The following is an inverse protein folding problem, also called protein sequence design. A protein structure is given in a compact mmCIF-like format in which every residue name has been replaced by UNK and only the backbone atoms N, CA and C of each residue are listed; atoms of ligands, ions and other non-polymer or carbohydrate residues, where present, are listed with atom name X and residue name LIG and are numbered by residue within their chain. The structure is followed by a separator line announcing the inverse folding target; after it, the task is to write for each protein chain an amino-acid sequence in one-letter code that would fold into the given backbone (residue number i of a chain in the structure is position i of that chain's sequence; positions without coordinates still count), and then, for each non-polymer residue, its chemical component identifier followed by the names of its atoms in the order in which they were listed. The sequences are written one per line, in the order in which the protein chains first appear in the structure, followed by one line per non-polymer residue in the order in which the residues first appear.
data_IF_689233404567
#
_entry.id   IF_689233404567
#
_cell.length_a   1.000
_cell.length_b   1.000
_cell.length_c   1.000
_cell.angle_alpha   90.00
_cell.angle_beta   90.00
_cell.angle_gamma   90.00
#
_symmetry.space_group_name_H-M   'P 1'
#
loop_
_entity.id
_entity.type
_entity.pdbx_description
1 polymer ?
#
# COMPACT_ATOMS: atom_id res chain seq x y z
N UNK A 1 -31.00 -4.49 -7.92
CA UNK A 1 -30.76 -4.09 -6.83
C UNK A 1 -32.25 -4.18 -6.07
N UNK A 2 -32.39 -4.67 -4.79
CA UNK A 2 -33.70 -4.66 -4.40
C UNK A 2 -33.50 -3.49 -2.68
N UNK A 3 -34.56 -3.40 -2.41
CA UNK A 3 -34.88 -2.18 -1.34
C UNK A 3 -35.60 -2.31 -0.30
N UNK A 4 -35.52 -2.46 0.96
CA UNK A 4 -35.91 -2.23 1.97
C UNK A 4 -36.16 -1.00 2.89
N UNK A 5 -38.04 -1.13 2.94
CA UNK A 5 -38.05 0.26 3.25
C UNK A 5 -38.27 0.07 5.14
N UNK A 6 -37.80 1.21 5.42
CA UNK A 6 -37.90 1.74 7.21
C UNK A 6 -38.99 2.60 7.34
N UNK A 7 -40.29 2.11 7.84
CA UNK A 7 -41.33 3.08 8.36
C UNK A 7 -40.97 3.44 10.06
N UNK A 8 -40.82 4.74 10.08
CA UNK A 8 -40.93 4.88 11.58
C UNK A 8 -41.76 4.53 12.94
N UNK A 9 -41.73 4.10 13.35
CA UNK A 9 -42.32 3.35 14.82
C UNK A 9 -40.83 3.36 15.80
N UNK A 10 -41.28 3.93 17.20
CA UNK A 10 -40.58 3.92 18.34
C UNK A 10 -40.42 2.51 18.80
N UNK A 11 -39.95 1.47 18.19
CA UNK A 11 -39.50 0.15 18.91
C UNK A 11 -39.21 -0.68 17.67
N UNK A 12 -37.79 -1.28 18.34
CA UNK A 12 -37.17 -2.49 17.69
C UNK A 12 -37.78 -3.29 16.93
N UNK A 13 -38.23 -3.12 15.41
CA UNK A 13 -37.94 -3.94 14.42
C UNK A 13 -37.09 -5.19 13.99
N UNK A 14 -37.95 -6.19 14.08
CA UNK A 14 -37.06 -7.38 13.02
C UNK A 14 -37.53 -7.36 12.06
N UNK A 15 -36.88 -7.20 10.96
CA UNK A 15 -36.59 -6.73 9.92
C UNK A 15 -36.22 -8.78 8.92
N UNK A 16 -37.55 -9.33 8.55
CA UNK A 16 -37.58 -10.37 8.66
C UNK A 16 -37.07 -10.71 6.68
N UNK A 17 -35.56 -10.41 6.67
CA UNK A 17 -35.12 -10.66 5.22
C UNK A 17 -35.04 -12.18 4.76
N UNK A 18 -35.84 -12.28 3.68
CA UNK A 18 -35.43 -13.50 3.08
C UNK A 18 -34.06 -14.24 2.49
N UNK A 19 -32.99 -14.82 2.92
CA UNK A 19 -31.58 -15.39 3.13
C UNK A 19 -31.11 -15.37 1.42
N UNK A 20 -32.54 -15.59 0.23
CA UNK A 20 -32.42 -15.74 -1.01
C UNK A 20 -32.61 -14.11 -1.66
N UNK A 21 -33.00 -13.12 -1.04
CA UNK A 21 -32.71 -11.99 -1.61
C UNK A 21 -31.45 -11.43 -1.21
N UNK A 22 -30.91 -12.00 -0.74
CA UNK A 22 -28.98 -11.21 -0.47
C UNK A 22 -28.18 -12.18 -1.28
N UNK A 23 -28.40 -13.30 -2.11
CA UNK A 23 -28.40 -14.15 -2.88
C UNK A 23 -28.27 -13.69 -4.78
N UNK A 24 -29.27 -12.67 -4.89
CA UNK A 24 -29.28 -11.68 -5.98
C UNK A 24 -28.59 -10.13 -5.84
N UNK A 25 -27.76 -9.76 -4.83
CA UNK A 25 -27.23 -8.96 -4.24
C UNK A 25 -27.25 -8.10 -3.46
N UNK A 26 -26.73 -7.33 -3.57
CA UNK A 26 -26.77 -6.34 -2.58
C UNK A 26 -28.33 -5.27 -2.21
N UNK A 27 -28.42 -5.37 -1.39
CA UNK A 27 -30.09 -4.63 -0.61
C UNK A 27 -29.29 -3.32 0.50
N UNK A 28 -30.12 -2.61 -0.53
CA UNK A 28 -30.85 -1.01 0.34
C UNK A 28 -31.08 -0.61 1.60
N UNK A 29 -31.05 -0.73 2.58
CA UNK A 29 -31.71 0.09 3.75
C UNK A 29 -32.00 0.99 3.69
N UNK A 30 -32.99 1.74 3.55
CA UNK A 30 -33.31 2.95 3.39
C UNK A 30 -34.57 3.05 4.69
N UNK A 31 -34.49 4.21 5.17
CA UNK A 31 -35.57 5.08 6.18
C UNK A 31 -36.82 6.32 5.24
N UNK A 32 -37.73 6.07 5.93
CA UNK A 32 -38.60 7.10 5.83
C UNK A 32 -38.44 7.71 6.87
N UNK A 33 -38.48 9.08 7.47
CA UNK A 33 -38.46 10.12 8.28
C UNK A 33 -39.06 11.47 7.52
N UNK A 34 -40.38 11.73 8.17
CA UNK A 34 -40.86 13.27 7.42
C UNK A 34 -41.13 13.19 5.79
N UNK A 35 -41.68 11.28 5.57
CA UNK A 35 -42.01 11.57 4.43
C UNK A 35 -40.66 11.80 3.03
N UNK A 36 -39.30 11.66 3.33
CA UNK A 36 -38.27 11.66 2.80
C UNK A 36 -37.53 10.33 3.10
N UNK A 37 -36.93 9.73 1.56
CA UNK A 37 -36.78 8.30 2.06
C UNK A 37 -35.19 8.52 2.27
N UNK A 38 -34.26 8.49 2.82
CA UNK A 38 -32.95 7.93 3.05
C UNK A 38 -32.26 6.99 3.54
N UNK A 39 -31.38 6.41 2.59
CA UNK A 39 -30.67 5.01 2.91
C UNK A 39 -29.81 5.38 3.51
N UNK A 40 -29.73 4.03 4.59
CA UNK A 40 -29.38 4.24 5.49
C UNK A 40 -27.95 3.10 6.32
N UNK A 41 -28.28 2.26 4.98
CA UNK A 41 -27.19 0.91 5.23
C UNK A 41 -27.20 -0.07 4.00
N UNK A 42 -26.61 -1.18 3.69
CA UNK A 42 -26.63 -1.95 2.73
C UNK A 42 -26.20 -3.25 3.22
N UNK A 43 -27.13 -4.02 2.62
CA UNK A 43 -27.17 -5.61 3.10
C UNK A 43 -26.14 -5.93 2.22
N UNK A 44 -25.63 -6.66 2.17
CA UNK A 44 -24.87 -7.90 1.41
C UNK A 44 -24.69 -9.32 2.43
N UNK A 45 -24.20 -10.59 1.15
CA UNK A 45 -24.11 -11.43 1.73
C UNK A 45 -22.43 -11.62 2.43
N UNK A 46 -22.77 -12.41 3.50
CA UNK A 46 -21.15 -13.11 3.97
C UNK A 46 -20.38 -13.21 3.32
N UNK A 47 -20.49 -13.70 2.12
CA UNK A 47 -19.64 -13.99 1.06
C UNK A 47 -18.99 -12.90 0.39
N UNK A 48 -19.66 -11.76 -0.07
CA UNK A 48 -19.32 -10.56 -0.76
C UNK A 48 -18.88 -9.44 0.45
N UNK A 49 -19.19 -9.78 1.37
CA UNK A 49 -18.53 -8.99 2.68
C UNK A 49 -16.95 -9.19 2.98
N UNK A 50 -16.78 -10.49 3.29
CA UNK A 50 -15.53 -11.42 3.24
C UNK A 50 -14.44 -10.79 2.16
N UNK A 51 -14.87 -11.00 0.68
CA UNK A 51 -14.41 -10.51 -0.69
C UNK A 51 -13.72 -9.13 -0.50
N UNK A 52 -15.07 -8.05 -0.21
CA UNK A 52 -14.68 -6.55 0.19
C UNK A 52 -13.66 -6.71 1.04
N UNK A 53 -13.44 -7.38 2.14
CA UNK A 53 -12.42 -7.01 3.25
C UNK A 53 -11.01 -7.71 2.36
N UNK A 54 -11.03 -8.38 2.38
CA UNK A 54 -9.71 -9.31 1.65
C UNK A 54 -9.55 -7.87 0.32
N UNK A 55 -10.04 -7.89 -0.39
CA UNK A 55 -9.58 -6.19 -1.41
C UNK A 55 -9.01 -5.35 -0.26
N UNK A 56 -9.96 -4.75 0.35
CA UNK A 56 -9.51 -3.55 1.27
C UNK A 56 -8.21 -3.86 1.64
N UNK A 57 -7.90 -4.68 2.09
CA UNK A 57 -6.49 -5.20 3.21
C UNK A 57 -5.68 -5.14 1.93
N UNK A 58 -5.63 -5.70 0.76
CA UNK A 58 -4.91 -5.77 -0.39
C UNK A 58 -4.35 -4.19 -0.87
N UNK A 59 -5.51 -3.50 -1.07
CA UNK A 59 -5.32 -2.00 -1.14
C UNK A 59 -4.51 -1.42 -0.20
N UNK A 60 -4.85 -1.39 1.35
CA UNK A 60 -3.57 -1.01 2.05
C UNK A 60 -2.74 -1.10 2.00
N UNK A 61 -2.04 -2.85 1.80
CA UNK A 61 -0.70 -2.93 1.56
C UNK A 61 -0.34 -2.51 0.05
N UNK A 62 -1.20 -2.40 -0.64
CA UNK A 62 -0.57 -1.73 -1.85
C UNK A 62 0.01 -0.41 -1.28
N UNK A 63 -0.90 0.36 -0.66
CA UNK A 63 -0.77 2.09 -0.92
C UNK A 63 0.42 1.72 0.28
N UNK A 64 0.59 1.36 1.49
CA UNK A 64 1.84 1.33 2.11
C UNK A 64 2.96 0.78 1.31
N UNK A 65 3.36 0.32 0.39
CA UNK A 65 4.49 0.13 -0.65
C UNK A 65 4.66 0.92 -1.03
N UNK A 66 3.66 2.01 -1.91
CA UNK A 66 3.86 2.67 -2.36
C UNK A 66 4.71 4.08 -1.74
N UNK A 67 4.05 4.27 -0.56
CA UNK A 67 4.07 5.28 0.03
C UNK A 67 6.10 4.78 0.71
N UNK A 68 6.37 3.26 0.94
CA UNK A 68 7.43 3.21 1.01
C UNK A 68 8.76 3.57 -0.05
N UNK A 69 8.07 2.62 -1.22
CA UNK A 69 8.40 2.61 -2.63
C UNK A 69 9.38 4.56 -2.95
N UNK A 70 8.77 5.46 -2.53
CA UNK A 70 8.52 7.15 -2.90
C UNK A 70 9.90 7.42 -2.00
N UNK A 71 9.90 7.23 -0.72
CA UNK A 71 11.22 7.76 0.24
C UNK A 71 12.53 6.94 -0.29
N UNK A 72 11.87 5.62 -0.83
CA UNK A 72 13.34 4.40 -0.87
C UNK A 72 14.04 4.93 -2.42
N UNK A 73 12.94 5.54 -3.64
CA UNK A 73 13.67 5.79 -4.51
C UNK A 73 14.03 7.14 -4.50
N UNK A 74 13.67 8.66 -3.63
CA UNK A 74 14.51 9.81 -3.23
C UNK A 74 15.65 9.67 -2.72
N UNK A 75 15.82 8.14 -1.83
CA UNK A 75 17.41 8.28 -1.21
C UNK A 75 18.09 7.44 -2.11
N UNK A 76 18.05 6.56 -3.08
CA UNK A 76 18.43 6.23 -4.21
C UNK A 76 18.82 7.49 -5.02
N UNK A 77 18.05 7.92 -5.77
CA UNK A 77 18.68 9.19 -6.27
C UNK A 77 19.74 10.15 -5.71
N UNK A 78 19.18 9.91 -4.49
CA UNK A 78 20.46 11.21 -4.04
C UNK A 78 22.12 10.57 -4.24
N UNK A 79 21.80 9.43 -3.40
CA UNK A 79 23.23 8.43 -3.81
C UNK A 79 23.44 8.69 -5.29
N UNK A 80 22.81 8.08 -6.12
CA UNK A 80 23.30 8.55 -7.40
C UNK A 80 24.22 9.73 -7.93
N UNK A 81 23.31 10.84 -7.65
CA UNK A 81 23.77 11.87 -7.79
C UNK A 81 25.28 12.32 -7.26
N UNK A 82 25.24 11.61 -5.46
CA UNK A 82 26.72 12.22 -5.16
C UNK A 82 27.36 11.26 -5.62
N UNK A 83 27.03 9.69 -6.06
CA UNK A 83 28.24 8.82 -7.11
C UNK A 83 28.71 9.73 -8.12
N UNK A 84 27.82 9.97 -8.81
CA UNK A 84 27.93 10.86 -10.39
C UNK A 84 29.23 11.90 -10.20
N UNK A 85 28.87 12.69 -9.00
CA UNK A 85 29.63 13.82 -8.47
C UNK A 85 31.40 13.42 -8.08
N UNK A 86 31.11 12.00 -7.51
CA UNK A 86 32.36 11.68 -7.13
C UNK A 86 33.12 10.86 -7.65
N UNK A 87 33.02 10.71 -9.14
CA UNK A 87 32.81 9.70 -10.29
C UNK A 87 34.49 10.27 -10.70
N UNK A 88 34.79 10.96 -10.91
CA UNK A 88 36.31 11.55 -11.45
C UNK A 88 37.48 11.43 -10.36
N UNK A 89 37.03 11.61 -9.01
CA UNK A 89 38.23 11.63 -7.82
C UNK A 89 38.03 10.08 -7.72
N UNK A 90 36.75 9.28 -7.74
CA UNK A 90 37.16 7.72 -7.45
C UNK A 90 37.88 7.15 -8.42
N UNK A 91 37.66 7.29 -9.93
CA UNK A 91 38.70 6.76 -11.06
C UNK A 91 40.06 7.33 -11.13
N UNK A 92 40.25 8.29 -10.33
CA UNK A 92 41.97 8.57 -9.93
C UNK A 92 42.52 7.86 -8.80
N UNK A 93 41.79 8.10 -7.28
CA UNK A 93 42.31 7.70 -6.45
C UNK A 93 42.11 6.29 -6.29
N UNK A 94 41.05 5.00 -6.72
CA UNK A 94 40.33 3.96 -6.67
C UNK A 94 39.98 3.20 -7.90
N UNK A 95 41.36 3.60 -8.95
CA UNK A 95 41.14 2.81 -9.87
C UNK A 95 41.52 1.10 -9.68
N UNK A 96 40.89 0.27 -10.66
CA UNK A 96 40.72 -1.47 -10.11
C UNK A 96 40.41 -1.69 -9.06
N UNK A 97 39.42 -0.94 -8.26
CA UNK A 97 38.98 -1.08 -6.81
C UNK A 97 37.45 -0.91 -6.63
N UNK A 98 36.59 -1.89 -6.07
CA UNK A 98 35.20 -1.92 -6.10
C UNK A 98 35.31 -0.54 -4.40
N UNK A 99 34.46 0.23 -4.96
CA UNK A 99 33.81 1.01 -3.64
C UNK A 99 32.33 1.25 -3.27
N UNK A 100 32.39 1.15 -2.19
CA UNK A 100 31.11 1.21 -1.55
C UNK A 100 30.41 2.82 -1.05
N UNK A 101 29.64 3.57 -2.04
CA UNK A 101 29.08 4.42 -1.45
C UNK A 101 27.70 4.73 -0.30
N UNK A 102 27.83 5.71 0.39
CA UNK A 102 26.55 5.81 1.34
C UNK A 102 26.51 7.23 1.83
N UNK A 103 25.48 7.95 1.76
CA UNK A 103 25.80 9.42 2.13
C UNK A 103 26.32 10.04 1.53
N UNK A 104 26.93 10.05 0.12
CA UNK A 104 27.93 10.72 -0.48
C UNK A 104 29.25 10.41 0.35
N UNK A 105 29.91 9.20 1.38
CA UNK A 105 31.22 9.04 1.52
C UNK A 105 31.43 7.79 0.74
N UNK A 106 32.57 7.66 0.34
CA UNK A 106 33.27 6.15 -0.12
C UNK A 106 33.91 5.21 1.17
N UNK A 107 33.24 4.41 1.61
CA UNK A 107 33.70 3.09 2.29
C UNK A 107 34.53 2.53 1.34
N UNK A 108 36.30 2.69 1.90
CA UNK A 108 37.09 1.53 1.62
C UNK A 108 37.61 0.68 2.91
N UNK A 109 36.57 -0.11 3.00
CA UNK A 109 37.51 -1.10 3.89
C UNK A 109 36.47 -2.47 3.92
N UNK A 110 37.36 -3.35 2.95
CA UNK A 110 37.56 -4.95 2.47
C UNK A 110 36.18 -5.37 2.67
N UNK A 111 35.62 -5.14 1.50
CA UNK A 111 34.14 -6.13 1.30
C UNK A 111 33.97 -6.74 1.31
N UNK A 112 34.50 -8.04 1.98
CA UNK A 112 33.76 -9.28 2.28
C UNK A 112 32.28 -9.22 2.10
N UNK A 113 31.96 -10.48 0.87
CA UNK A 113 30.76 -10.25 0.91
C UNK A 113 29.56 -11.09 1.65
N UNK A 114 30.15 -10.52 3.31
CA UNK A 114 29.15 -11.58 3.80
C UNK A 114 28.03 -10.86 4.86
N UNK A 115 27.93 -9.52 4.88
CA UNK A 115 27.19 -8.61 5.71
C UNK A 115 27.34 -6.88 5.41
N UNK A 116 26.20 -7.05 4.15
CA UNK A 116 25.70 -5.38 4.09
C UNK A 116 24.35 -5.59 3.99
N UNK A 117 23.38 -5.06 4.81
CA UNK A 117 22.06 -5.32 5.45
C UNK A 117 21.49 -4.14 4.54
N UNK A 118 20.27 -4.44 4.16
CA UNK A 118 19.05 -3.74 3.82
C UNK A 118 19.16 -1.97 3.18
N UNK A 119 20.35 -1.63 3.15
CA UNK A 119 20.46 -0.20 2.67
C UNK A 119 21.56 0.60 2.16
N UNK A 120 22.42 -0.32 1.67
CA UNK A 120 24.05 0.30 1.21
C UNK A 120 23.85 -0.52 -0.70
N UNK A 121 24.43 0.21 -1.31
CA UNK A 121 24.54 0.23 -2.75
C UNK A 121 26.26 -0.26 -2.63
N UNK A 122 26.14 -1.28 -3.82
CA UNK A 122 27.39 -1.99 -3.69
C UNK A 122 27.60 -2.17 -5.72
N UNK A 123 28.45 -0.70 -5.87
CA UNK A 123 28.88 -0.81 -7.32
C UNK A 123 30.13 -1.66 -7.76
N UNK A 124 29.76 -2.83 -8.42
CA UNK A 124 31.27 -3.55 -8.74
C UNK A 124 31.44 -3.37 -10.02
N UNK A 125 32.49 -2.72 -10.65
CA UNK A 125 33.30 -2.53 -12.04
C UNK A 125 34.73 -3.29 -11.95
N UNK A 126 34.50 -4.48 -13.22
CA UNK A 126 35.50 -4.67 -13.81
C UNK A 126 35.99 -3.93 -14.86
N UNK A 127 37.00 -3.50 -15.23
CA UNK A 127 37.97 -3.05 -16.62
C UNK A 127 39.07 -3.22 -16.46
#
# INVERSE_FOLDING_TARGET
MKTLILKEAQSPYTLTLDEAALSEGPVQVRRIEGGSERVVGVLVSPEEYAMFHAWREIQQRRARMQQAHGAVHEAFEREVKAFERMLPQLLEKHRNRVVAIHDGQVWWRWATPKKMSRNGFISVWET
#
